data_IF_409280961166
#
_entry.id   IF_409280961166
#
_cell.length_a   1.000
_cell.length_b   1.000
_cell.length_c   1.000
_cell.angle_alpha   90.00
_cell.angle_beta   90.00
_cell.angle_gamma   90.00
#
_symmetry.space_group_name_H-M   'P 1'
#
loop_
_entity.id
_entity.type
_entity.pdbx_description
1 polymer ?
#
# COMPACT_ATOMS: atom_id res chain seq x y z
N UNK A 1 0.90 1.40 34.96
CA UNK A 1 2.28 1.05 34.10
C UNK A 1 2.86 0.12 33.55
N UNK A 2 3.27 -1.08 34.12
CA UNK A 2 3.90 -2.14 33.58
C UNK A 2 2.79 -2.91 32.32
N UNK A 3 1.28 -2.42 32.40
CA UNK A 3 0.61 -3.14 31.44
C UNK A 3 0.47 -2.60 30.23
N UNK A 4 1.25 -1.19 29.89
CA UNK A 4 1.00 0.20 29.27
C UNK A 4 2.87 -0.19 28.23
N UNK A 5 3.63 -0.59 29.00
CA UNK A 5 4.86 -0.27 28.64
C UNK A 5 5.01 -1.94 27.68
N UNK A 6 4.33 -3.40 28.48
CA UNK A 6 3.89 -4.74 28.06
C UNK A 6 3.58 -4.33 26.27
N UNK A 7 2.08 -3.34 26.57
CA UNK A 7 1.59 -3.63 25.07
C UNK A 7 2.29 -2.71 24.05
N UNK A 8 3.40 -1.42 24.58
CA UNK A 8 3.76 -1.25 23.42
C UNK A 8 5.27 -1.82 23.53
N UNK A 9 5.65 -2.70 24.18
CA UNK A 9 6.54 -3.50 23.27
C UNK A 9 6.22 -4.48 21.97
N UNK A 10 4.61 -5.08 22.37
CA UNK A 10 4.28 -5.82 21.85
C UNK A 10 3.72 -5.49 20.68
N UNK A 11 3.83 -3.91 20.69
CA UNK A 11 3.09 -3.12 19.42
C UNK A 11 4.23 -3.25 18.50
N UNK A 12 5.65 -2.36 19.02
CA UNK A 12 6.94 -2.54 18.15
C UNK A 12 7.09 -4.03 17.73
N UNK A 13 7.22 -5.06 18.81
CA UNK A 13 7.50 -6.35 17.56
C UNK A 13 7.00 -6.39 16.60
N UNK A 14 5.55 -6.34 16.59
CA UNK A 14 4.31 -6.70 15.55
C UNK A 14 4.57 -6.12 14.11
N UNK A 15 4.80 -4.41 14.35
CA UNK A 15 5.08 -3.70 13.76
C UNK A 15 6.24 -4.02 12.55
N UNK A 16 7.57 -4.47 13.49
CA UNK A 16 8.65 -4.64 12.79
C UNK A 16 8.33 -6.27 11.90
N UNK A 17 7.67 -7.03 12.63
CA UNK A 17 7.89 -8.16 11.77
C UNK A 17 7.31 -8.25 10.51
N UNK A 18 5.78 -6.60 10.39
CA UNK A 18 5.39 -6.44 8.87
C UNK A 18 6.76 -5.91 8.15
N UNK A 19 8.01 -5.66 8.46
CA UNK A 19 8.35 -4.93 7.45
C UNK A 19 8.96 -5.87 6.83
N UNK A 20 9.15 -5.20 5.65
CA UNK A 20 9.23 -5.91 3.77
C UNK A 20 10.61 -4.88 3.29
N UNK A 21 10.79 -5.59 2.06
CA UNK A 21 11.88 -4.83 1.39
C UNK A 21 11.88 -3.54 0.97
N UNK A 22 10.75 -3.50 0.53
CA UNK A 22 10.26 -1.78 -0.33
C UNK A 22 9.11 -1.24 0.66
N UNK A 23 8.95 -1.96 2.25
CA UNK A 23 7.70 -0.89 2.68
C UNK A 23 7.08 -1.76 4.03
N UNK A 24 5.88 -1.68 4.29
CA UNK A 24 5.69 -2.23 5.39
C UNK A 24 4.28 -3.22 4.85
N UNK A 25 4.08 -4.63 5.05
CA UNK A 25 2.77 -4.92 4.94
C UNK A 25 1.83 -5.08 5.74
N UNK A 26 0.54 -5.20 5.24
CA UNK A 26 -0.35 -4.62 6.07
C UNK A 26 -0.30 -6.04 7.09
N UNK A 27 -0.21 -6.87 6.67
CA UNK A 27 -0.27 -8.40 7.45
C UNK A 27 0.67 -9.70 7.30
N UNK A 28 1.46 -10.24 7.86
CA UNK A 28 1.73 -11.74 7.96
C UNK A 28 0.97 -12.71 7.17
N UNK A 29 -0.13 -13.01 7.07
CA UNK A 29 -0.96 -14.21 6.83
C UNK A 29 -1.48 -13.51 5.35
N UNK A 30 -2.92 -12.78 5.55
CA UNK A 30 -3.50 -12.81 4.37
C UNK A 30 -3.21 -11.91 4.03
N UNK A 31 -2.16 -10.53 4.47
CA UNK A 31 -1.90 -9.74 3.46
C UNK A 31 -0.71 -9.16 3.59
N UNK A 32 0.21 -10.24 2.69
CA UNK A 32 1.67 -9.99 2.41
C UNK A 32 1.82 -9.00 1.36
N UNK A 33 1.06 -7.97 0.54
CA UNK A 33 1.26 -7.02 0.17
C UNK A 33 1.09 -5.83 0.63
N UNK A 34 1.71 -5.14 -0.31
CA UNK A 34 1.42 -3.37 0.11
C UNK A 34 0.84 -2.46 0.05
N UNK A 35 -0.39 -2.44 1.29
CA UNK A 35 -2.01 -1.68 1.29
C UNK A 35 -1.39 -0.25 1.57
N UNK A 36 -1.92 0.81 0.56
CA UNK A 36 -0.68 2.22 0.70
C UNK A 36 -1.46 2.78 2.27
N UNK A 37 -2.77 2.57 2.44
CA UNK A 37 -3.56 2.70 4.07
C UNK A 37 -3.12 2.09 4.70
N UNK A 38 -3.51 1.20 5.29
CA UNK A 38 -2.64 0.23 6.36
C UNK A 38 -0.76 0.52 6.29
N UNK A 39 0.14 0.68 5.40
CA UNK A 39 1.32 1.44 5.11
C UNK A 39 1.28 2.84 5.74
N UNK A 40 0.31 3.44 5.41
CA UNK A 40 0.45 4.92 5.84
C UNK A 40 0.58 5.05 7.46
N UNK A 41 -0.52 4.40 7.72
CA UNK A 41 -0.85 4.10 9.40
C UNK A 41 0.24 3.80 10.34
N UNK A 42 1.14 2.45 9.64
CA UNK A 42 1.96 1.90 10.03
C UNK A 42 2.85 2.81 10.28
N UNK A 43 3.38 3.49 8.93
CA UNK A 43 4.91 4.44 9.08
C UNK A 43 4.59 5.78 10.38
N UNK A 44 3.51 5.95 11.27
CA UNK A 44 3.73 6.50 12.43
C UNK A 44 3.95 6.12 13.68
N UNK A 45 3.74 4.78 13.20
CA UNK A 45 4.18 3.99 14.28
C UNK A 45 5.61 3.64 14.01
N UNK A 46 6.60 3.68 12.73
CA UNK A 46 7.77 3.41 12.84
C UNK A 46 8.72 4.56 13.06
N UNK A 47 8.27 5.80 12.69
CA UNK A 47 7.86 7.26 13.21
C UNK A 47 8.85 7.56 14.16
N UNK A 48 7.68 7.52 15.15
CA UNK A 48 7.47 7.45 16.34
C UNK A 48 8.49 6.63 17.49
N UNK A 49 9.09 5.27 16.76
CA UNK A 49 10.23 4.40 17.43
C UNK A 49 11.41 4.69 16.59
N UNK A 50 11.56 5.55 15.28
CA UNK A 50 12.91 6.39 14.79
C UNK A 50 12.88 5.18 13.56
N UNK A 51 12.30 4.19 13.23
CA UNK A 51 12.91 3.14 12.09
C UNK A 51 12.15 4.12 11.13
N UNK A 52 13.02 4.99 10.78
CA UNK A 52 13.33 5.78 9.49
C UNK A 52 12.93 5.50 7.94
N UNK A 53 14.16 4.39 7.86
CA UNK A 53 14.50 3.38 6.81
C UNK A 53 13.11 3.02 5.91
N UNK A 54 12.47 2.80 6.93
CA UNK A 54 11.61 1.55 6.52
C UNK A 54 10.36 2.25 5.65
N UNK A 55 10.08 3.77 6.38
CA UNK A 55 8.75 4.87 6.16
C UNK A 55 9.39 4.69 4.82
N UNK A 56 10.86 5.99 4.41
CA UNK A 56 10.78 5.88 3.88
C UNK A 56 11.14 5.28 2.32
N UNK A 57 11.28 3.86 2.45
CA UNK A 57 11.04 2.96 1.96
C UNK A 57 9.99 2.46 0.77
N UNK A 58 8.71 2.98 1.88
CA UNK A 58 7.56 2.69 1.89
C UNK A 58 6.86 3.86 1.26
N UNK A 59 7.37 4.78 1.58
CA UNK A 59 6.71 6.24 0.49
C UNK A 59 7.15 6.24 -0.67
N UNK A 60 8.68 5.96 -1.26
CA UNK A 60 9.24 5.87 -2.04
C UNK A 60 8.80 4.64 -3.00
N UNK A 61 8.21 3.60 -2.66
CA UNK A 61 7.82 2.23 -3.34
C UNK A 61 6.48 3.04 -4.17
N UNK A 62 5.29 3.96 -2.94
CA UNK A 62 4.32 4.03 -3.72
C UNK A 62 4.20 5.63 -4.38
N UNK A 63 5.15 6.58 -4.60
CA UNK A 63 5.78 7.94 -5.37
C UNK A 63 6.25 7.19 -6.37
N UNK A 64 6.97 6.05 -6.67
CA UNK A 64 7.99 5.51 -7.69
C UNK A 64 6.47 4.93 -8.59
N UNK A 65 5.34 4.80 -7.99
CA UNK A 65 4.31 3.69 -8.87
C UNK A 65 3.39 4.86 -9.36
N UNK A 66 3.54 6.10 -9.28
CA UNK A 66 1.84 7.14 -9.20
C UNK A 66 2.12 6.80 -10.80
N UNK A 67 0.58 6.63 -11.39
CA UNK A 67 0.20 6.74 -12.42
C UNK A 67 0.60 8.36 -13.50
N UNK A 68 0.09 8.12 -14.62
CA UNK A 68 -0.02 9.41 -15.38
C UNK A 68 -1.39 10.15 -15.32
N UNK A 69 -2.37 9.60 -14.47
CA UNK A 69 -3.50 10.83 -14.22
C UNK A 69 -2.96 10.66 -12.80
N UNK A 70 -1.89 10.97 -12.10
CA UNK A 70 -1.59 11.10 -11.33
C UNK A 70 -2.04 10.20 -9.63
N UNK A 71 -2.45 9.46 -10.21
CA UNK A 71 -3.33 8.43 -9.05
C UNK A 71 -2.11 7.95 -8.65
N UNK A 72 -1.78 7.35 -6.77
CA UNK A 72 -1.17 6.70 -6.43
C UNK A 72 -2.01 5.14 -6.05
N UNK A 73 -1.28 3.89 -6.26
CA UNK A 73 -1.67 2.89 -6.38
C UNK A 73 -2.15 2.40 -5.01
N UNK A 74 -3.57 1.92 -4.72
CA UNK A 74 -4.43 1.63 -3.69
C UNK A 74 -3.10 0.51 -3.09
N UNK A 75 -2.68 -0.66 -3.55
CA UNK A 75 -1.63 -1.40 -3.48
C UNK A 75 -1.19 -2.50 -4.62
N UNK A 76 0.40 -2.44 -3.97
CA UNK A 76 1.38 -3.28 -4.88
C UNK A 76 1.46 -4.80 -4.35
N UNK A 77 1.30 -5.40 -5.25
CA UNK A 77 0.83 -6.66 -4.97
C UNK A 77 1.53 -7.21 -5.87
N UNK A 78 1.39 -8.77 -5.64
CA UNK A 78 1.88 -9.99 -6.91
C UNK A 78 0.73 -10.40 -7.85
N UNK A 79 0.58 -10.67 -8.92
CA UNK A 79 -0.18 -10.64 -9.17
C UNK A 79 -1.05 -12.12 -9.14
N UNK A 80 -1.98 -11.98 -8.28
CA UNK A 80 -2.99 -13.17 -8.15
C UNK A 80 -3.48 -13.54 -9.32
N UNK A 81 -2.46 -14.97 -9.97
CA UNK A 81 -3.41 -15.98 -10.59
C UNK A 81 -4.50 -16.84 -9.20
N UNK A 82 -5.95 -16.90 -9.57
CA UNK A 82 -6.58 -17.57 -8.93
C UNK A 82 -6.35 -19.13 -8.85
N UNK A 83 -5.32 -19.47 -7.79
CA UNK A 83 -5.06 -20.65 -7.45
C UNK A 83 -5.02 -21.12 -6.12
N UNK A 84 -6.07 -20.64 -5.53
CA UNK A 84 -6.61 -21.49 -4.44
C UNK A 84 -6.58 -23.22 -4.49
N UNK A 85 -5.27 -23.92 -3.99
CA UNK A 85 -5.81 -25.20 -4.20
C UNK A 85 -6.24 -25.59 -2.41
N UNK A 86 -6.50 -25.18 -1.33
CA UNK A 86 -6.73 -25.24 -0.23
C UNK A 86 -7.71 -25.45 0.29
N UNK A 87 -9.18 -24.69 -0.86
CA UNK A 87 -10.52 -25.34 -1.37
C UNK A 87 -10.85 -26.06 -2.07
N UNK A 88 -11.77 -27.19 -1.64
CA UNK A 88 -12.04 -28.47 -2.51
C UNK A 88 -12.60 -28.18 -3.89
N UNK A 89 -11.79 -28.02 -4.80
CA UNK A 89 -12.14 -27.26 -6.27
C UNK A 89 -13.21 -26.48 -6.48
N UNK A 90 -12.49 -25.05 -7.01
CA UNK A 90 -12.93 -24.80 -8.47
C UNK A 90 -11.78 -24.37 -8.95
N UNK A 91 -11.92 -25.09 -10.27
CA UNK A 91 -11.56 -24.60 -11.54
C UNK A 91 -11.63 -22.92 -11.58
N UNK A 92 -11.24 -22.27 -11.34
CA UNK A 92 -11.58 -20.45 -11.81
C UNK A 92 -10.85 -20.58 -13.21
N UNK A 93 -11.33 -20.75 -13.73
CA UNK A 93 -11.13 -20.76 -15.22
C UNK A 93 -10.28 -18.92 -15.87
N UNK A 94 -8.56 -19.28 -16.06
CA UNK A 94 -7.52 -18.09 -15.90
C UNK A 94 -6.20 -18.59 -15.13
N UNK A 95 -6.21 -19.69 -14.44
CA UNK A 95 -4.87 -20.33 -14.44
C UNK A 95 -4.29 -20.51 -15.82
N UNK A 96 -3.23 -19.97 -16.37
CA UNK A 96 -2.68 -19.85 -17.20
C UNK A 96 -1.97 -21.59 -17.22
N UNK A 97 -2.15 -22.53 -18.16
CA UNK A 97 -1.44 -23.89 -18.46
C UNK A 97 0.01 -24.03 -17.68
N UNK A 98 0.68 -22.79 -18.69
CA UNK A 98 2.11 -22.69 -18.25
C UNK A 98 2.32 -22.46 -16.89
N UNK A 99 1.43 -21.71 -15.61
CA UNK A 99 1.54 -21.69 -14.76
C UNK A 99 1.75 -22.68 -13.58
N UNK A 100 1.13 -23.95 -13.97
CA UNK A 100 0.99 -24.88 -13.14
C UNK A 100 1.96 -25.79 -14.10
N UNK A 101 2.25 -26.35 -15.09
CA UNK A 101 2.96 -26.58 -15.95
C UNK A 101 4.72 -25.95 -15.01
N UNK A 102 5.24 -24.89 -15.37
CA UNK A 102 6.34 -24.77 -14.60
C UNK A 102 6.35 -24.94 -12.96
N UNK A 103 5.50 -25.07 -12.13
CA UNK A 103 5.29 -25.01 -10.85
C UNK A 103 5.40 -27.08 -10.73
N UNK A 104 5.05 -27.75 -11.49
CA UNK A 104 5.32 -28.99 -11.65
C UNK A 104 6.87 -29.31 -12.36
N UNK A 105 7.16 -28.66 -12.94
CA UNK A 105 9.20 -28.26 -12.85
C UNK A 105 9.63 -28.06 -12.06
N UNK A 106 9.09 -27.45 -10.93
CA UNK A 106 10.36 -27.43 -9.72
C UNK A 106 10.77 -25.52 -10.32
N UNK A 107 10.78 -24.80 -10.82
CA UNK A 107 10.70 -23.55 -10.99
C UNK A 107 9.81 -22.48 -10.62
N UNK A 108 10.61 -22.07 -9.38
CA UNK A 108 10.30 -20.74 -8.79
C UNK A 108 10.07 -19.90 -9.62
N UNK A 109 8.72 -19.11 -10.11
CA UNK A 109 8.64 -18.35 -11.22
C UNK A 109 8.67 -16.94 -9.82
N UNK A 110 9.99 -16.40 -9.94
CA UNK A 110 9.60 -15.29 -9.05
C UNK A 110 8.81 -14.01 -10.29
N UNK A 111 7.48 -13.97 -9.47
CA UNK A 111 6.71 -13.14 -10.00
C UNK A 111 7.17 -11.51 -9.18
N UNK A 112 7.20 -10.40 -10.29
CA UNK A 112 7.01 -9.35 -9.51
C UNK A 112 5.87 -8.37 -9.29
N UNK A 113 5.87 -7.45 -8.42
CA UNK A 113 5.08 -7.08 -7.33
C UNK A 113 4.06 -5.98 -8.62
N UNK A 114 2.96 -5.68 -8.81
CA UNK A 114 2.49 -4.62 -9.87
C UNK A 114 1.48 -3.56 -9.10
N UNK A 115 1.54 -2.41 -9.44
CA UNK A 115 0.44 -1.53 -8.84
C UNK A 115 -0.51 -2.05 -9.08
N UNK A 116 -1.82 -1.90 -7.97
CA UNK A 116 -3.22 -1.49 -8.45
C UNK A 116 -3.84 -0.56 -7.99
N UNK A 117 -4.64 0.71 -8.60
CA UNK A 117 -5.33 1.45 -8.46
C UNK A 117 -6.80 1.18 -8.09
N UNK A 118 -7.28 0.54 -8.33
CA UNK A 118 -8.93 0.42 -7.96
C UNK A 118 -9.52 -0.53 -7.29
N UNK A 119 -10.70 -0.53 -6.58
CA UNK A 119 -11.04 -1.51 -5.75
C UNK A 119 -11.41 -2.71 -6.40
N UNK A 120 -11.53 -4.34 -5.76
CA UNK A 120 -11.35 -5.20 -5.58
C UNK A 120 -12.69 -5.89 -6.33
N UNK A 121 -14.09 -5.04 -6.23
CA UNK A 121 -15.15 -5.24 -6.28
C UNK A 121 -15.93 -4.48 -7.05
N UNK A 122 -15.88 -3.37 -7.48
CA UNK A 122 -16.35 -2.38 -8.49
C UNK A 122 -15.31 -1.82 -9.55
N UNK A 123 -14.16 -2.25 -9.21
CA UNK A 123 -12.81 -1.61 -10.29
C UNK A 123 -13.14 0.19 -10.07
N UNK A 124 -13.66 0.61 -9.15
CA UNK A 124 -13.81 1.98 -8.62
C UNK A 124 -12.60 2.78 -8.46
N UNK A 125 -11.54 4.00 -8.77
CA UNK A 125 -10.76 4.77 -7.87
C UNK A 125 -10.52 4.68 -6.50
N UNK A 126 -9.70 4.49 -5.97
CA UNK A 126 -9.70 3.99 -4.94
C UNK A 126 -9.07 5.55 -4.14
N UNK A 127 -9.81 6.62 -3.37
CA UNK A 127 -9.41 8.35 -2.91
C UNK A 127 -8.69 8.43 -2.04
N UNK A 128 -8.40 7.71 -0.55
CA UNK A 128 -7.69 7.84 0.45
C UNK A 128 -6.42 7.60 0.38
N UNK A 129 -6.00 6.99 -1.03
CA UNK A 129 -4.27 6.64 -0.74
C UNK A 129 -3.58 7.90 -1.00
N UNK A 130 -3.85 8.85 -1.67
CA UNK A 130 -3.26 10.04 -2.20
C UNK A 130 -3.09 11.26 -1.23
N UNK A 131 -4.21 11.56 -0.32
CA UNK A 131 -3.90 12.55 1.00
C UNK A 131 -3.50 11.17 2.00
N UNK A 132 -3.69 10.13 2.20
CA UNK A 132 -2.72 9.43 3.35
C UNK A 132 -0.97 9.35 2.90
N UNK A 133 -1.13 9.08 1.62
CA UNK A 133 0.91 9.95 1.59
C UNK A 133 1.12 10.90 1.44
N UNK A 134 0.46 12.08 0.99
CA UNK A 134 1.02 13.24 1.53
C UNK A 134 1.06 13.87 2.68
N UNK A 135 0.15 13.23 3.39
CA UNK A 135 0.23 13.14 5.27
C UNK A 135 1.70 12.64 5.21
N UNK A 136 1.51 11.12 4.97
CA UNK A 136 2.75 10.44 5.53
C UNK A 136 4.08 11.09 5.12
N UNK A 137 4.00 11.61 4.18
CA UNK A 137 5.64 12.29 3.45
C UNK A 137 5.51 13.66 4.25
N UNK A 138 4.67 14.75 4.65
CA UNK A 138 4.99 15.99 5.43
C UNK A 138 5.43 15.30 6.55
N UNK A 139 4.76 14.12 7.79
CA UNK A 139 5.08 13.78 8.82
C UNK A 139 6.85 13.17 8.27
N UNK A 140 7.00 12.17 7.30
CA UNK A 140 8.36 11.93 7.31
C UNK A 140 9.14 13.07 7.07
N UNK A 141 9.07 13.90 6.24
CA UNK A 141 10.28 14.86 5.58
C UNK A 141 10.26 15.94 7.79
N UNK A 142 9.05 15.99 8.09
CA UNK A 142 8.85 17.12 9.45
C UNK A 142 10.19 16.59 10.37
N UNK A 143 9.99 14.99 10.34
CA UNK A 143 10.14 14.09 11.98
C UNK A 143 12.28 13.71 11.35
N UNK A 144 12.54 13.65 10.08
CA UNK A 144 13.74 13.43 9.84
C UNK A 144 14.45 14.41 9.18
N UNK A 145 14.15 15.41 8.50
CA UNK A 145 14.99 16.95 7.52
C UNK A 145 15.30 16.03 6.92
N UNK A 146 14.59 14.94 5.94
CA UNK A 146 15.03 14.14 5.02
C UNK A 146 14.88 15.20 3.12
N UNK A 147 15.76 16.21 3.19
CA UNK A 147 15.59 17.23 1.97
C UNK A 147 16.01 16.46 1.22
N UNK A 148 16.52 15.53 1.02
CA UNK A 148 16.82 14.25 0.05
C UNK A 148 15.84 14.03 -0.80
N UNK A 149 15.31 12.96 0.25
CA UNK A 149 13.64 12.60 -0.53
C UNK A 149 13.02 13.52 -0.49
N UNK A 150 12.48 14.97 -0.26
CA UNK A 150 11.95 15.76 -0.50
C UNK A 150 12.09 16.44 -1.92
N UNK A 151 13.33 16.55 -1.89
CA UNK A 151 13.62 16.87 -3.57
C UNK A 151 13.67 15.67 -4.65
N UNK A 152 13.59 14.37 -4.28
CA UNK A 152 13.30 13.68 -4.87
C UNK A 152 11.89 13.72 -5.79
N UNK A 153 11.08 13.91 -4.47
CA UNK A 153 10.02 13.51 -4.49
C UNK A 153 8.86 14.52 -4.78
N UNK A 154 8.96 15.85 -4.79
CA UNK A 154 7.98 16.77 -4.03
C UNK A 154 7.55 17.04 -5.38
N UNK A 155 7.44 16.98 -6.13
CA UNK A 155 6.70 16.92 -7.98
C UNK A 155 5.60 15.79 -8.17
N UNK A 156 6.03 14.41 -7.50
CA UNK A 156 4.81 13.78 -7.29
C UNK A 156 4.21 13.66 -5.42
N UNK A 157 4.90 14.35 -5.30
CA UNK A 157 3.95 14.66 -3.75
C UNK A 157 2.77 15.81 -4.14
N UNK A 158 3.01 17.06 -4.96
CA UNK A 158 2.17 17.84 -5.46
C UNK A 158 1.44 17.08 -6.35
N UNK A 159 1.55 16.74 -7.42
CA UNK A 159 0.54 15.58 -8.14
C UNK A 159 -0.35 15.25 -7.88
N UNK A 160 0.20 14.32 -6.43
CA UNK A 160 -0.84 13.15 -5.70
C UNK A 160 -1.35 14.41 -5.49
N UNK A 161 -1.50 15.62 -4.40
CA UNK A 161 -1.97 16.77 -4.02
C UNK A 161 -3.42 17.08 -4.97
N UNK A 162 -2.83 17.57 -6.38
CA UNK A 162 -3.69 17.91 -7.62
C UNK A 162 -4.22 17.01 -7.85
N UNK A 163 -4.42 15.34 -7.62
CA UNK A 163 -5.00 14.46 -7.79
C UNK A 163 -6.87 14.80 -7.13
N UNK A 164 -6.22 15.00 -5.29
CA UNK A 164 -7.64 15.01 -5.16
C UNK A 164 -8.44 16.22 -5.11
N UNK A 165 -7.63 17.29 -5.80
CA UNK A 165 -8.58 18.34 -6.27
C UNK A 165 -9.27 18.05 -8.05
N UNK A 166 -8.49 16.86 -8.31
CA UNK A 166 -9.23 16.44 -9.30
C UNK A 166 -10.70 15.29 -8.98
N UNK A 167 -10.43 14.78 -8.01
CA UNK A 167 -12.02 14.40 -7.20
C UNK A 167 -12.91 14.90 -6.98
N UNK A 168 -12.67 16.79 -6.96
CA UNK A 168 -14.23 17.28 -6.71
C UNK A 168 -14.79 17.87 -7.98
N UNK A 169 -16.00 17.19 -8.29
CA UNK A 169 -17.00 17.71 -9.52
C UNK A 169 -17.33 18.39 -9.38
N UNK A 170 -17.87 19.16 -8.83
CA UNK A 170 -18.82 20.43 -8.11
C UNK A 170 -18.39 21.71 -7.37
N UNK A 171 -16.81 21.81 -7.28
CA UNK A 171 -15.95 22.74 -6.78
C UNK A 171 -16.38 23.17 -5.18
N UNK A 172 -17.15 22.05 -4.52
CA UNK A 172 -17.20 22.16 -3.39
C UNK A 172 -16.10 22.28 -2.37
N UNK A 173 -15.18 21.71 -3.14
CA UNK A 173 -13.69 21.58 -2.23
C UNK A 173 -14.27 20.19 -1.20
N UNK A 174 -15.08 19.26 -1.42
CA UNK A 174 -15.23 18.13 -0.99
C UNK A 174 -14.63 16.82 -2.27
N UNK A 175 -13.84 15.74 -1.45
CA UNK A 175 -13.40 14.44 -2.39
C UNK A 175 -14.70 13.76 -2.45
N UNK A 176 -15.22 13.54 -3.90
CA UNK A 176 -15.75 12.50 -4.26
C UNK A 176 -15.44 11.00 -4.55
N UNK A 177 -16.30 10.10 -3.79
CA UNK A 177 -15.66 8.76 -4.13
C UNK A 177 -17.28 7.75 -4.47
N UNK A 178 -17.10 6.84 -5.10
CA UNK A 178 -18.20 5.72 -5.24
C UNK A 178 -17.84 5.07 -3.93
N UNK A 179 -18.82 4.15 -4.25
CA UNK A 179 -18.95 2.94 -2.85
C UNK A 179 -17.75 1.75 -2.66
N UNK A 180 -17.21 1.94 -1.96
CA UNK A 180 -15.71 0.84 -1.66
C UNK A 180 -15.02 1.40 -1.79
N UNK A 181 -14.81 2.86 -2.63
CA UNK A 181 -13.71 3.52 -2.71
C UNK A 181 -12.69 3.98 -1.66
N UNK A 182 -12.76 3.78 -0.54
CA UNK A 182 -12.06 4.34 0.74
C UNK A 182 -11.93 3.44 1.96
N UNK A 183 -11.90 3.52 2.89
CA UNK A 183 -11.69 2.85 4.20
C UNK A 183 -12.69 1.80 4.63
N UNK A 184 -14.08 1.82 3.76
CA UNK A 184 -15.23 1.17 3.88
C UNK A 184 -15.41 0.50 2.65
N UNK A 185 -13.85 -0.23 2.32
CA UNK A 185 -14.09 -1.47 1.01
C UNK A 185 -14.71 -2.74 1.35
N UNK A 186 -15.23 -2.91 2.68
CA UNK A 186 -16.27 -3.89 3.12
C UNK A 186 -17.31 -4.20 3.44
N UNK A 187 -18.55 -4.92 3.22
CA UNK A 187 -19.60 -4.83 4.15
C UNK A 187 -19.77 -5.72 5.20
#
# INVERSE_FOLDING_TARGET
MKNIEKAVEIAKKNLRECYAEKGIFAGLHHFKDYWARDSCFASYGSLAIRDYDIVRKNLSNYLDHINEEWQLPRKIAKHRLNIDLSSQIPLKVGASHFGIVMKYLGVEWKRKRKPYYTTDKNKHKTVDQNSLIVISSHEYVKETGDIGFLKKYVIRIEKALLWNYSCDHDTDLIIEQKHYSDWADSI
#
